data_IF_554142144125
#
_entry.id   IF_554142144125
#
_cell.length_a   1.000
_cell.length_b   1.000
_cell.length_c   1.000
_cell.angle_alpha   90.00
_cell.angle_beta   90.00
_cell.angle_gamma   90.00
#
_symmetry.space_group_name_H-M   'P 1'
#
loop_
_entity.id
_entity.type
_entity.pdbx_description
1 polymer ?
#
# COMPACT_ATOMS: atom_id res chain seq x y z
N UNK A 1 -37.95 2.63 -20.85
CA UNK A 1 -39.18 2.38 -20.77
C UNK A 1 -39.92 0.95 -20.04
N UNK A 2 -38.76 -0.13 -20.77
CA UNK A 2 -39.15 -1.77 -20.24
C UNK A 2 -38.80 -2.00 -18.89
N UNK A 3 -38.05 -1.69 -18.16
CA UNK A 3 -37.67 -1.65 -16.84
C UNK A 3 -38.60 -1.26 -15.75
N UNK A 4 -39.13 -0.50 -15.45
CA UNK A 4 -39.97 0.56 -15.38
C UNK A 4 -41.26 -0.44 -15.23
N UNK A 5 -41.86 -0.55 -16.16
CA UNK A 5 -42.75 -1.58 -16.60
C UNK A 5 -42.71 -3.06 -16.12
N UNK A 6 -41.64 -3.53 -16.07
CA UNK A 6 -41.40 -4.69 -14.58
C UNK A 6 -41.03 -5.17 -13.63
N UNK A 7 -41.08 -3.51 -12.98
CA UNK A 7 -40.75 -3.54 -11.44
C UNK A 7 -39.06 -3.58 -11.31
N UNK A 8 -38.32 -3.39 -12.00
CA UNK A 8 -37.23 -3.32 -12.25
C UNK A 8 -36.14 -2.09 -11.96
N UNK A 9 -35.52 -2.34 -10.61
CA UNK A 9 -34.41 -0.91 -10.93
C UNK A 9 -33.98 -0.55 -12.11
N UNK A 10 -34.02 1.10 -12.35
CA UNK A 10 -33.63 1.21 -13.71
C UNK A 10 -32.60 1.95 -12.97
N UNK A 11 -31.65 1.19 -12.59
CA UNK A 11 -30.31 1.44 -12.09
C UNK A 11 -29.45 0.83 -13.03
N UNK A 12 -28.38 1.62 -13.81
CA UNK A 12 -27.57 1.43 -14.86
C UNK A 12 -26.33 0.35 -13.87
N UNK A 13 -26.26 -1.03 -14.22
CA UNK A 13 -25.54 -2.03 -14.26
C UNK A 13 -24.14 -1.47 -14.31
N UNK A 14 -23.70 -0.81 -14.92
CA UNK A 14 -22.36 -0.38 -15.61
C UNK A 14 -22.22 1.04 -14.56
N UNK A 15 -22.70 1.72 -13.91
CA UNK A 15 -22.35 2.64 -12.81
C UNK A 15 -21.74 2.14 -11.61
N UNK A 16 -21.12 2.87 -10.61
CA UNK A 16 -20.43 2.96 -9.57
C UNK A 16 -21.84 2.45 -8.34
N UNK A 17 -21.56 1.43 -8.12
CA UNK A 17 -22.40 0.46 -6.95
C UNK A 17 -22.17 1.08 -5.50
N UNK A 18 -20.60 1.92 -5.01
CA UNK A 18 -20.00 1.68 -4.10
C UNK A 18 -20.63 3.01 -3.21
N UNK A 19 -21.33 2.57 -1.74
CA UNK A 19 -21.41 4.07 -1.54
C UNK A 19 -20.11 4.71 -0.19
N UNK A 20 -19.55 5.34 -0.75
CA UNK A 20 -18.85 5.93 -0.24
C UNK A 20 -18.73 6.86 0.67
N UNK A 21 -19.63 7.23 0.85
CA UNK A 21 -20.74 7.81 1.87
C UNK A 21 -20.66 7.52 3.13
N UNK A 22 -21.18 5.70 3.36
CA UNK A 22 -21.23 5.22 4.33
C UNK A 22 -19.81 4.66 4.42
N UNK A 23 -18.79 4.59 3.93
CA UNK A 23 -17.32 4.01 4.14
C UNK A 23 -16.59 5.73 5.10
N UNK A 24 -17.33 6.68 5.20
CA UNK A 24 -16.99 8.23 5.23
C UNK A 24 -15.92 8.55 4.50
N UNK A 25 -15.75 8.50 3.36
CA UNK A 25 -15.11 8.90 2.05
C UNK A 25 -16.46 9.43 0.93
N UNK A 26 -15.48 10.50 -0.03
CA UNK A 26 -16.10 10.99 -1.00
C UNK A 26 -15.93 10.51 -2.48
N UNK A 27 -15.53 9.81 -2.28
CA UNK A 27 -14.99 8.73 -3.66
C UNK A 27 -14.26 7.59 -3.79
N UNK A 28 -13.82 6.95 -4.83
CA UNK A 28 -12.42 5.91 -5.36
C UNK A 28 -11.36 6.37 -4.28
N UNK A 29 -11.22 7.19 -4.41
CA UNK A 29 -9.62 7.90 -3.85
C UNK A 29 -9.20 7.90 -2.61
N UNK A 30 -10.77 8.12 -1.65
CA UNK A 30 -10.54 8.32 -0.31
C UNK A 30 -10.80 6.93 0.35
N UNK A 31 -10.84 6.15 -0.02
CA UNK A 31 -11.25 4.70 0.10
C UNK A 31 -9.88 4.44 1.29
N UNK A 32 -8.56 4.47 0.60
CA UNK A 32 -7.39 4.00 0.56
C UNK A 32 -7.17 4.68 2.53
N UNK A 33 -7.32 6.07 2.04
CA UNK A 33 -7.60 6.55 3.73
C UNK A 33 -8.39 6.52 4.80
N UNK A 34 -9.80 5.81 4.37
CA UNK A 34 -10.18 5.58 5.19
C UNK A 34 -9.92 3.59 5.79
N UNK A 35 -9.37 3.02 4.66
CA UNK A 35 -9.17 1.90 5.14
C UNK A 35 -7.24 1.77 6.67
N UNK A 36 -6.61 3.09 5.72
CA UNK A 36 -5.39 2.95 6.43
C UNK A 36 -6.00 3.78 8.12
N UNK A 37 -7.07 4.42 8.30
CA UNK A 37 -7.76 5.22 9.75
C UNK A 37 -8.31 3.77 10.32
N UNK A 38 -9.06 2.47 9.76
CA UNK A 38 -9.52 1.22 9.99
C UNK A 38 -8.42 0.39 10.65
N UNK A 39 -7.77 0.29 9.94
CA UNK A 39 -5.99 -0.59 10.34
C UNK A 39 -5.46 0.22 11.92
N UNK A 40 -5.48 1.48 11.43
CA UNK A 40 -4.58 1.91 12.68
C UNK A 40 -5.92 1.92 14.13
N UNK A 41 -7.10 1.72 13.85
CA UNK A 41 -7.84 1.93 15.34
C UNK A 41 -7.85 0.52 15.76
N UNK A 42 -7.78 -0.70 14.56
CA UNK A 42 -7.52 -1.75 14.87
C UNK A 42 -6.23 -2.69 15.19
N UNK A 43 -5.21 -1.60 15.48
CA UNK A 43 -3.55 -2.06 15.59
C UNK A 43 -3.02 -2.89 14.46
N UNK A 44 -3.77 -3.11 13.48
CA UNK A 44 -3.41 -3.89 12.28
C UNK A 44 -2.85 -2.72 11.42
N UNK A 45 -2.23 -1.78 11.43
CA UNK A 45 -1.51 -1.36 10.49
C UNK A 45 0.10 -1.40 10.64
N UNK A 46 0.60 -2.75 12.03
CA UNK A 46 1.85 -2.73 11.60
C UNK A 46 1.90 -4.25 11.14
N UNK A 47 0.80 -5.15 11.98
CA UNK A 47 1.28 -6.36 11.23
C UNK A 47 0.86 -6.30 9.35
N UNK A 48 0.15 -5.46 8.73
CA UNK A 48 0.24 -5.22 7.23
C UNK A 48 1.56 -4.57 6.77
N UNK A 49 1.88 -3.87 7.28
CA UNK A 49 3.49 -3.23 7.20
C UNK A 49 4.28 -4.90 6.79
N UNK A 50 4.22 -5.39 7.71
CA UNK A 50 5.02 -6.51 8.15
C UNK A 50 4.98 -7.42 7.26
N UNK A 51 3.75 -7.77 6.86
CA UNK A 51 3.09 -8.81 5.86
C UNK A 51 3.73 -7.85 4.17
N UNK A 52 3.60 -6.68 4.31
CA UNK A 52 4.28 -6.05 2.98
C UNK A 52 5.79 -6.38 2.63
N UNK A 53 6.41 -5.89 3.79
CA UNK A 53 7.58 -6.39 3.69
C UNK A 53 8.42 -7.79 3.65
N UNK A 54 7.42 -8.73 3.63
CA UNK A 54 7.59 -10.39 3.29
C UNK A 54 7.00 -10.54 2.73
N UNK A 55 6.48 -9.86 1.55
CA UNK A 55 5.74 -10.24 0.51
C UNK A 55 7.26 -9.97 -0.40
N UNK A 56 6.39 -10.70 -1.52
CA UNK A 56 7.49 -10.24 -2.96
C UNK A 56 6.49 -9.45 -3.85
N UNK A 57 7.29 -8.21 -4.44
CA UNK A 57 6.86 -7.44 -5.03
C UNK A 57 6.78 -7.62 -6.52
N UNK A 58 6.04 -7.12 -7.19
CA UNK A 58 5.71 -7.49 -9.05
C UNK A 58 6.65 -5.97 -9.31
N UNK A 59 8.27 -6.04 -9.49
CA UNK A 59 9.14 -4.37 -10.17
C UNK A 59 8.45 -3.81 -11.36
N UNK A 60 7.94 -4.91 -12.24
CA UNK A 60 7.18 -4.12 -13.36
C UNK A 60 6.15 -3.81 -13.28
N UNK A 61 5.31 -4.05 -12.39
CA UNK A 61 4.07 -3.38 -12.07
C UNK A 61 4.59 -2.22 -11.06
N UNK A 62 5.30 -1.62 -10.29
CA UNK A 62 5.51 -0.98 -9.36
C UNK A 62 7.32 -0.03 -9.99
N UNK A 63 7.74 -0.07 -10.66
CA UNK A 63 8.64 0.35 -11.49
C UNK A 63 9.30 1.51 -10.46
N UNK A 64 8.53 2.37 -10.00
CA UNK A 64 9.54 3.03 -8.77
C UNK A 64 9.91 2.48 -7.61
N UNK A 65 9.33 1.32 -7.01
CA UNK A 65 9.71 0.65 -5.79
C UNK A 65 11.07 0.75 -5.87
N UNK A 66 11.65 -0.41 -6.90
CA UNK A 66 13.13 -0.14 -7.15
C UNK A 66 13.61 0.55 -6.67
N UNK A 67 13.62 1.76 -7.27
CA UNK A 67 14.41 2.74 -6.94
C UNK A 67 14.70 3.39 -5.22
N UNK A 68 12.80 3.15 -4.74
CA UNK A 68 13.16 3.85 -3.59
C UNK A 68 13.53 3.03 -2.42
N UNK A 69 13.78 1.08 -2.84
CA UNK A 69 14.50 0.36 -1.86
C UNK A 69 15.83 0.57 -2.14
N UNK A 70 16.48 0.95 -3.26
CA UNK A 70 17.94 1.22 -3.57
C UNK A 70 18.17 2.47 -2.63
N UNK A 71 17.40 3.56 -2.61
CA UNK A 71 17.48 4.74 -1.58
C UNK A 71 17.30 4.55 -0.21
N UNK A 72 16.64 3.46 0.53
CA UNK A 72 16.23 3.11 1.86
C UNK A 72 17.05 2.35 2.51
N UNK A 73 18.29 1.62 1.40
CA UNK A 73 19.46 0.88 1.89
C UNK A 73 20.45 1.66 1.86
N UNK A 74 20.77 3.30 1.20
CA UNK A 74 21.56 3.80 1.49
C UNK A 74 21.61 4.67 2.99
N UNK A 75 19.86 5.27 2.93
CA UNK A 75 19.39 6.08 4.32
C UNK A 75 19.62 4.73 5.38
N UNK A 76 19.40 3.76 5.25
CA UNK A 76 19.57 2.98 6.44
C UNK A 76 21.55 2.68 6.81
N UNK A 77 21.99 2.45 6.13
CA UNK A 77 23.32 2.87 5.95
C UNK A 77 24.08 4.14 6.37
N UNK A 78 23.92 4.95 6.07
CA UNK A 78 24.17 6.20 6.76
C UNK A 78 23.19 6.48 8.34
N UNK A 79 22.38 5.91 8.82
CA UNK A 79 22.44 6.04 10.02
C UNK A 79 22.72 4.70 10.60
N UNK A 80 23.11 3.61 10.30
CA UNK A 80 23.61 2.89 10.86
C UNK A 80 25.51 3.32 11.19
N UNK A 81 25.87 4.19 10.44
CA UNK A 81 26.71 4.62 10.40
C UNK A 81 26.78 5.81 12.14
N UNK A 82 26.19 7.14 11.76
CA UNK A 82 26.16 7.61 12.51
C UNK A 82 25.61 7.40 13.95
N UNK A 83 24.91 5.95 14.26
CA UNK A 83 24.62 5.33 14.98
C UNK A 83 25.89 4.78 16.02
N UNK A 84 26.94 4.53 15.22
CA UNK A 84 28.16 3.78 15.36
C UNK A 84 28.08 2.19 15.64
N UNK A 85 26.79 1.76 14.54
CA UNK A 85 26.61 0.46 14.94
C UNK A 85 27.09 -0.57 13.14
N UNK A 86 27.98 0.62 12.98
CA UNK A 86 28.57 -0.59 11.03
C UNK A 86 29.09 -0.91 11.38
N UNK A 87 29.69 -1.97 12.71
CA UNK A 87 30.04 -3.34 12.75
C UNK A 87 29.25 -4.35 13.14
N UNK A 88 27.64 -4.23 13.02
CA UNK A 88 26.78 -4.99 13.36
C UNK A 88 26.14 -5.45 11.77
N UNK A 89 25.93 -4.53 11.25
CA UNK A 89 25.86 -5.53 9.87
C UNK A 89 26.79 -5.36 8.64
N UNK A 90 27.52 -6.64 7.85
CA UNK A 90 28.04 -6.14 6.85
C UNK A 90 27.29 -6.26 5.38
N UNK A 91 27.18 -5.13 5.17
CA UNK A 91 26.72 -4.85 3.63
C UNK A 91 27.08 -5.73 2.35
N UNK A 92 26.08 -5.94 1.89
CA UNK A 92 26.59 -6.98 0.04
C UNK A 92 27.37 -5.97 -0.63
N UNK A 93 28.46 -6.24 -0.67
CA UNK A 93 29.53 -5.51 -2.02
C UNK A 93 29.67 -6.87 -3.29
N UNK A 94 28.98 -5.82 -4.53
CA UNK A 94 29.36 -7.08 -5.41
C UNK A 94 30.90 -7.37 -6.36
N UNK A 95 31.19 -8.59 -6.00
CA UNK A 95 32.46 -8.75 -6.44
C UNK A 95 33.37 -9.07 -5.19
N UNK A 96 32.83 -9.11 -4.03
CA UNK A 96 33.55 -9.66 -2.84
C UNK A 96 32.93 -11.03 -2.13
N UNK A 97 32.28 -11.63 -2.93
CA UNK A 97 32.05 -12.90 -3.37
C UNK A 97 31.97 -14.05 -4.51
#
# INVERSE_FOLDING_TARGET
DEARRSGNPDLDIHSDWIDYASAGATGPHDLFEAVRRVLDAVLLSRDILDLGLRSSADLTRHTKLAGRIVELRAALRTRLEQEGLRELVVPFEPGAY
#
